data_IF_475067394432
#
_entry.id   IF_475067394432
#
_cell.length_a   1.000
_cell.length_b   1.000
_cell.length_c   1.000
_cell.angle_alpha   90.00
_cell.angle_beta   90.00
_cell.angle_gamma   90.00
#
_symmetry.space_group_name_H-M   'P 1'
#
loop_
_entity.id
_entity.type
_entity.pdbx_description
1 polymer ?
#
# COMPACT_ATOMS: atom_id res chain seq x y z
N UNK A 1 -21.42 -19.37 7.86
CA UNK A 1 -20.27 -18.99 8.34
C UNK A 1 -19.07 -18.81 7.89
N UNK A 2 -18.31 -18.13 7.57
CA UNK A 2 -16.87 -18.47 6.77
C UNK A 2 -15.87 -18.95 7.95
N UNK A 3 -15.13 -20.79 7.45
CA UNK A 3 -14.26 -20.67 8.66
C UNK A 3 -12.90 -19.83 8.29
N UNK A 4 -12.52 -19.31 9.38
CA UNK A 4 -11.38 -18.65 8.53
C UNK A 4 -9.80 -19.12 9.16
N UNK A 5 -10.00 -20.57 9.65
CA UNK A 5 -8.69 -21.09 10.67
C UNK A 5 -7.95 -21.97 9.68
N UNK A 6 -6.52 -21.56 9.75
CA UNK A 6 -5.19 -22.40 9.41
C UNK A 6 -4.69 -22.02 8.03
N UNK A 7 -5.01 -20.86 7.05
CA UNK A 7 -4.17 -20.34 5.88
C UNK A 7 -3.26 -19.42 5.79
N UNK A 8 -2.19 -19.97 6.10
CA UNK A 8 -1.36 -18.53 6.05
C UNK A 8 -0.87 -18.13 4.36
N UNK A 9 -1.83 -17.21 4.03
CA UNK A 9 -1.61 -16.68 2.62
C UNK A 9 -1.76 -15.41 2.25
N UNK A 10 -2.16 -14.63 1.47
CA UNK A 10 -2.37 -13.46 0.74
C UNK A 10 -3.72 -12.93 0.68
N UNK A 11 -4.11 -12.10 1.55
CA UNK A 11 -5.58 -11.76 1.53
C UNK A 11 -6.23 -11.12 0.26
N UNK A 12 -7.54 -11.04 -0.16
CA UNK A 12 -7.48 -10.56 -1.63
C UNK A 12 -9.22 -10.10 -1.54
N UNK A 13 -9.44 -8.55 -1.94
CA UNK A 13 -11.10 -8.13 -1.78
C UNK A 13 -11.71 -8.59 -2.87
N UNK A 14 -12.73 -8.59 -3.47
CA UNK A 14 -13.53 -9.15 -4.51
C UNK A 14 -14.05 -7.79 -4.70
N UNK A 15 -13.93 -6.37 -5.35
CA UNK A 15 -14.55 -5.28 -5.70
C UNK A 15 -15.75 -5.53 -6.33
N UNK A 16 -16.43 -7.28 -6.48
CA UNK A 16 -18.07 -7.12 -7.14
C UNK A 16 -18.80 -7.40 -6.12
N UNK A 17 -18.10 -8.40 -5.07
CA UNK A 17 -19.10 -9.15 -4.18
C UNK A 17 -18.74 -8.10 -2.18
N UNK A 18 -17.52 -7.74 -2.61
CA UNK A 18 -16.79 -7.60 -1.15
C UNK A 18 -16.45 -8.76 -0.64
N UNK A 19 -16.50 -10.06 -0.97
CA UNK A 19 -16.04 -11.43 -0.20
C UNK A 19 -14.39 -10.58 -0.61
N UNK A 20 -13.84 -10.85 1.24
CA UNK A 20 -13.15 -11.11 1.33
C UNK A 20 -12.16 -12.94 1.56
N UNK A 21 -11.13 -13.06 0.82
CA UNK A 21 -10.41 -14.33 0.66
C UNK A 21 -9.04 -14.51 0.56
N UNK A 22 -8.66 -15.82 1.32
CA UNK A 22 -7.40 -16.12 1.17
C UNK A 22 -6.80 -16.89 -0.23
N UNK A 23 -5.74 -16.89 -0.83
CA UNK A 23 -4.82 -17.25 -1.87
C UNK A 23 -3.36 -17.28 -1.77
N UNK A 24 -2.99 -18.33 -2.21
CA UNK A 24 -1.42 -18.58 -1.63
C UNK A 24 -0.78 -17.74 -3.05
N UNK A 25 -1.41 -17.48 -3.95
CA UNK A 25 -0.79 -16.55 -5.20
C UNK A 25 -0.89 -15.21 -4.44
N UNK A 26 0.76 -14.78 -5.12
CA UNK A 26 0.82 -13.22 -4.67
C UNK A 26 0.97 -12.48 -5.36
N UNK A 27 0.49 -10.96 -5.17
CA UNK A 27 -0.19 -10.08 -5.58
C UNK A 27 1.15 -9.18 -6.13
N UNK A 28 0.99 -8.09 -6.62
CA UNK A 28 1.82 -7.17 -7.10
C UNK A 28 2.44 -6.80 -5.69
N UNK A 29 2.01 -6.44 -4.67
CA UNK A 29 2.49 -5.85 -3.51
C UNK A 29 3.30 -6.99 -3.01
N UNK A 30 2.82 -8.41 -2.70
CA UNK A 30 3.35 -9.53 -2.54
C UNK A 30 5.16 -9.91 -3.11
N UNK A 31 4.77 -9.60 -4.61
CA UNK A 31 6.22 -10.14 -5.21
C UNK A 31 7.52 -8.97 -4.84
N UNK A 32 6.54 -7.44 -5.03
CA UNK A 32 7.79 -6.48 -4.52
C UNK A 32 8.32 -6.62 -3.50
N UNK A 33 8.07 -7.04 -2.21
CA UNK A 33 8.30 -7.28 -1.03
C UNK A 33 9.34 -8.41 -1.52
N UNK A 34 8.88 -9.55 -1.77
CA UNK A 34 9.83 -10.85 -1.89
C UNK A 34 11.01 -10.83 -2.80
N UNK A 35 10.94 -9.91 -3.87
CA UNK A 35 11.94 -9.13 -4.51
C UNK A 35 13.15 -8.53 -3.65
N UNK A 36 12.70 -7.58 -2.84
CA UNK A 36 13.20 -7.00 -1.51
C UNK A 36 14.15 -7.28 -0.87
N UNK A 37 13.26 -8.37 -0.31
CA UNK A 37 13.91 -9.11 0.64
C UNK A 37 14.49 -10.50 0.57
N UNK A 38 14.57 -10.50 -0.88
CA UNK A 38 15.96 -11.59 -1.61
C UNK A 38 17.07 -10.90 -1.72
N UNK A 39 17.19 -9.55 -2.27
CA UNK A 39 17.90 -9.03 -2.48
C UNK A 39 18.74 -7.56 -1.94
N UNK A 40 18.30 -8.47 -0.46
CA UNK A 40 18.73 -7.07 0.82
C UNK A 40 19.55 -8.15 1.70
N UNK A 41 19.59 -9.32 1.15
CA UNK A 41 20.87 -10.29 1.71
C UNK A 41 22.02 -10.21 1.70
N UNK A 42 23.02 -9.87 2.20
CA UNK A 42 24.37 -9.56 1.75
C UNK A 42 24.88 -11.15 1.04
N UNK A 43 26.11 -10.61 -0.10
CA UNK A 43 26.52 -11.91 -0.65
C UNK A 43 27.51 -12.16 0.86
N UNK A 44 27.16 -13.40 0.83
CA UNK A 44 28.39 -14.63 1.52
C UNK A 44 29.65 -14.54 0.64
N UNK A 45 30.77 -13.64 0.89
CA UNK A 45 31.79 -13.44 0.08
C UNK A 45 32.12 -14.66 -0.99
N UNK A 46 31.01 -14.46 -1.96
CA UNK A 46 31.79 -14.71 -3.56
C UNK A 46 31.16 -13.83 -4.38
N UNK A 47 31.75 -13.39 -4.96
CA UNK A 47 31.87 -12.25 -6.63
C UNK A 47 30.61 -11.04 -5.91
N UNK A 48 31.25 -9.87 -6.82
CA UNK A 48 29.58 -8.85 -7.09
C UNK A 48 28.45 -9.85 -7.52
N UNK A 49 27.23 -9.09 -6.65
CA UNK A 49 25.77 -9.39 -6.73
C UNK A 49 25.70 -9.75 -8.06
N UNK A 50 25.77 -10.54 -9.23
CA UNK A 50 25.03 -10.40 -10.33
C UNK A 50 24.12 -9.53 -10.70
N UNK A 51 24.07 -8.50 -10.96
CA UNK A 51 23.11 -8.04 -11.60
C UNK A 51 22.30 -8.25 -12.24
N UNK A 52 22.22 -9.21 -13.05
CA UNK A 52 21.54 -9.82 -13.81
C UNK A 52 19.76 -10.56 -12.93
N UNK A 53 20.34 -10.80 -11.35
CA UNK A 53 19.10 -11.28 -10.48
C UNK A 53 18.46 -10.28 -10.33
N UNK A 54 18.76 -8.65 -10.20
CA UNK A 54 17.99 -8.09 -10.05
C UNK A 54 17.05 -7.66 -10.84
N UNK A 55 17.42 -7.46 -12.16
CA UNK A 55 16.24 -7.51 -13.05
C UNK A 55 15.95 -8.32 -14.04
N UNK A 56 15.78 -9.93 -13.74
CA UNK A 56 15.34 -10.66 -13.85
C UNK A 56 13.89 -10.64 -12.70
N UNK A 57 14.12 -10.97 -11.71
CA UNK A 57 13.32 -10.72 -10.12
C UNK A 57 12.30 -9.54 -10.30
N UNK A 58 12.45 -8.77 -10.78
CA UNK A 58 11.85 -7.45 -10.99
C UNK A 58 11.35 -7.66 -12.16
N UNK A 59 11.39 -8.09 -13.28
CA UNK A 59 10.69 -8.94 -14.32
C UNK A 59 9.20 -9.64 -13.90
N UNK A 60 9.24 -10.23 -12.60
CA UNK A 60 8.76 -11.28 -12.52
C UNK A 60 7.17 -10.42 -11.61
N UNK A 61 7.21 -9.48 -11.25
CA UNK A 61 6.49 -8.72 -10.68
C UNK A 61 5.48 -8.33 -11.96
N UNK A 62 6.33 -8.02 -13.35
CA UNK A 62 5.33 -7.28 -14.09
C UNK A 62 5.20 -8.41 -15.49
N UNK A 63 5.18 -10.04 -14.94
CA UNK A 63 4.89 -10.71 -15.40
C UNK A 63 3.25 -11.04 -15.84
N UNK A 64 2.90 -11.19 -16.75
CA UNK A 64 1.02 -11.29 -17.23
C UNK A 64 0.79 -12.53 -16.67
N UNK A 65 0.00 -12.38 -15.44
CA UNK A 65 -0.11 -13.75 -14.58
C UNK A 65 -1.92 -14.07 -15.36
N UNK A 66 -2.72 -14.71 -15.31
CA UNK A 66 -3.66 -15.50 -15.35
C UNK A 66 -4.64 -14.78 -14.33
N UNK A 67 -5.98 -13.54 -14.49
CA UNK A 67 -6.64 -13.05 -13.76
C UNK A 67 -6.82 -13.89 -12.20
N UNK A 68 -6.96 -13.86 -11.31
CA UNK A 68 -6.89 -14.17 -9.85
C UNK A 68 -8.81 -14.25 -9.84
N UNK A 69 -9.53 -15.18 -9.82
CA UNK A 69 -11.14 -14.90 -10.09
C UNK A 69 -11.63 -15.06 -8.05
N UNK A 70 -12.26 -14.55 -7.54
CA UNK A 70 -13.10 -14.49 -6.61
C UNK A 70 -14.00 -15.95 -6.41
N UNK A 71 -13.74 -16.60 -5.57
CA UNK A 71 -14.20 -17.95 -5.18
C UNK A 71 -15.95 -17.73 -5.13
N UNK A 72 -16.39 -16.62 -4.74
CA UNK A 72 -17.59 -16.42 -4.24
C UNK A 72 -18.44 -16.45 -5.62
N UNK A 73 -18.24 -15.46 -6.85
CA UNK A 73 -18.89 -14.94 -7.63
C UNK A 73 -18.46 -14.79 -9.45
N UNK A 74 -17.00 -15.63 -9.00
CA UNK A 74 -15.92 -15.53 -10.46
C UNK A 74 -15.46 -14.43 -10.78
N UNK A 75 -15.86 -13.54 -10.32
CA UNK A 75 -15.16 -11.97 -11.11
C UNK A 75 -13.37 -12.21 -10.69
N UNK A 76 -13.27 -11.75 -11.87
CA UNK A 76 -11.52 -11.20 -11.89
C UNK A 76 -10.75 -9.91 -11.20
N UNK A 77 -12.20 -9.21 -10.77
CA UNK A 77 -12.08 -7.74 -10.44
C UNK A 77 -11.51 -8.37 -8.65
N UNK A 78 -10.83 -8.54 -8.58
CA UNK A 78 -10.07 -9.00 -7.05
C UNK A 78 -8.83 -7.98 -6.91
N UNK A 79 -8.43 -7.95 -5.83
CA UNK A 79 -7.35 -7.05 -5.19
C UNK A 79 -6.60 -7.63 -4.11
N UNK A 80 -4.90 -7.31 -4.13
CA UNK A 80 -4.40 -7.68 -3.18
C UNK A 80 -4.62 -6.94 -2.19
N UNK A 81 -4.81 -7.35 -0.54
CA UNK A 81 -4.77 -6.10 1.09
C UNK A 81 -3.29 -6.61 0.99
N UNK A 82 -2.80 -5.02 1.67
CA UNK A 82 -1.66 -5.29 1.82
C UNK A 82 -0.90 -5.79 3.14
N UNK A 83 -2.33 -6.27 3.25
CA UNK A 83 -1.87 -7.25 4.96
C UNK A 83 -1.10 -8.73 4.45
N UNK A 84 0.20 -8.77 4.67
CA UNK A 84 0.81 -9.93 4.98
C UNK A 84 -0.01 -11.02 6.28
N UNK A 85 -0.76 -11.59 6.11
CA UNK A 85 -0.31 -12.89 7.18
C UNK A 85 -0.79 -12.63 8.74
N UNK A 86 -1.27 -11.29 8.69
CA UNK A 86 -2.14 -10.97 10.18
C UNK A 86 -3.34 -11.48 10.39
N UNK A 87 -3.24 -12.71 10.97
CA UNK A 87 -4.44 -13.32 11.59
C UNK A 87 -5.15 -12.21 12.44
N UNK A 88 -4.36 -11.22 13.32
CA UNK A 88 -4.68 -10.54 13.65
C UNK A 88 -5.38 -9.39 13.04
N UNK A 89 -5.07 -8.86 11.48
CA UNK A 89 -6.07 -7.75 10.86
C UNK A 89 -6.81 -8.68 10.55
N UNK A 90 -7.47 -9.58 10.35
CA UNK A 90 -8.66 -10.73 9.84
C UNK A 90 -9.37 -10.67 10.94
N UNK A 91 -8.46 -10.67 12.67
CA UNK A 91 -9.45 -10.90 13.90
C UNK A 91 -10.46 -9.31 14.20
N UNK A 92 -9.31 -7.90 13.27
CA UNK A 92 -9.67 -6.80 13.81
C UNK A 92 -10.81 -6.46 12.81
N UNK A 93 -11.08 -6.93 11.93
CA UNK A 93 -11.73 -6.77 10.63
C UNK A 93 -13.58 -7.53 11.26
N UNK A 94 -13.26 -8.95 11.86
CA UNK A 94 -14.39 -9.98 12.26
C UNK A 94 -15.07 -8.79 13.69
N UNK A 95 -14.14 -8.52 14.74
CA UNK A 95 -14.35 -7.49 16.01
C UNK A 95 -15.20 -6.42 15.38
N UNK A 96 -15.15 -5.80 14.36
CA UNK A 96 -15.54 -4.31 13.86
C UNK A 96 -17.01 -4.59 13.17
N UNK A 97 -17.14 -5.47 12.65
CA UNK A 97 -18.58 -6.09 12.38
C UNK A 97 -19.29 -7.53 13.51
N UNK A 98 -18.64 -7.43 14.43
CA UNK A 98 -19.11 -7.94 15.93
C UNK A 98 -20.47 -6.63 16.47
N UNK A 99 -21.61 -7.51 16.60
CA UNK A 99 -22.49 -7.41 17.22
C UNK A 99 -22.48 -6.49 18.69
N UNK A 100 -23.06 -5.46 19.30
CA UNK A 100 -22.89 -4.92 20.44
C UNK A 100 -23.95 -5.01 21.17
N UNK A 101 -24.80 -5.54 22.35
CA UNK A 101 -25.69 -5.72 22.35
C UNK A 101 -25.92 -4.84 23.04
N UNK A 102 -25.75 -3.96 24.26
CA UNK A 102 -25.93 -3.06 24.97
C UNK A 102 -26.18 -1.85 23.93
N UNK A 103 -25.22 -1.54 22.64
CA UNK A 103 -25.51 -0.57 21.46
C UNK A 103 -26.51 -0.88 21.03
N UNK A 104 -26.83 -2.33 20.71
CA UNK A 104 -27.92 -3.08 19.64
C UNK A 104 -29.87 -2.84 20.21
N UNK A 105 -29.52 -3.06 21.63
CA UNK A 105 -30.85 -2.39 22.78
C UNK A 105 -31.11 -1.05 22.85
N UNK A 106 -30.09 -0.11 22.77
CA UNK A 106 -30.23 1.06 22.76
C UNK A 106 -30.74 1.86 21.15
N UNK A 107 -30.21 1.08 20.25
CA UNK A 107 -30.93 1.63 18.75
C UNK A 107 -32.73 0.89 19.00
N UNK A 108 -32.73 -0.49 19.67
CA UNK A 108 -33.79 -1.14 19.53
C UNK A 108 -35.07 -0.05 20.66
N UNK A 109 -34.84 0.22 22.16
CA UNK A 109 -35.45 0.59 22.50
C UNK A 109 -36.17 2.39 22.59
N UNK A 110 -35.13 3.12 21.84
CA UNK A 110 -35.09 4.60 22.12
C UNK A 110 -36.74 5.05 21.25
N UNK A 111 -36.96 5.95 21.90
CA UNK A 111 -37.93 6.92 21.13
C UNK A 111 -37.57 7.08 19.72
N UNK A 112 -38.67 6.53 18.61
CA UNK A 112 -38.32 7.04 17.17
C UNK A 112 -38.20 8.98 17.15
N UNK A 113 -37.35 9.53 16.08
CA UNK A 113 -36.98 10.43 15.73
C UNK A 113 -39.23 10.99 15.32
N UNK A 114 -39.08 12.50 16.21
CA UNK A 114 -40.53 12.83 15.57
C UNK A 114 -40.16 14.01 14.82
N UNK A 115 -40.25 14.72 13.53
CA UNK A 115 -40.48 15.51 13.09
C UNK A 115 -40.51 16.94 13.82
N UNK A 116 -42.23 16.74 14.07
CA UNK A 116 -42.73 17.61 15.14
C UNK A 116 -42.29 17.96 16.35
N UNK A 117 -41.27 16.96 16.78
CA UNK A 117 -41.39 17.12 18.40
C UNK A 117 -39.80 17.51 18.28
N UNK A 118 -39.66 19.08 18.24
CA UNK A 118 -38.24 20.30 17.98
C UNK A 118 -37.52 20.01 19.36
N UNK A 119 -37.84 19.18 20.66
CA UNK A 119 -37.42 19.47 21.87
C UNK A 119 -35.67 18.88 22.15
N UNK A 120 -34.98 19.65 22.78
CA UNK A 120 -33.91 19.65 23.20
C UNK A 120 -33.45 18.19 23.37
N UNK A 121 -34.53 17.84 24.14
CA UNK A 121 -33.83 16.43 24.68
C UNK A 121 -34.44 15.15 23.98
N UNK A 122 -35.30 15.14 23.18
CA UNK A 122 -35.06 14.58 22.05
C UNK A 122 -33.92 14.47 21.16
N UNK A 123 -33.38 15.46 20.57
CA UNK A 123 -31.91 15.72 19.95
C UNK A 123 -30.67 15.46 20.72
N UNK A 124 -30.68 15.35 22.01
CA UNK A 124 -30.10 15.41 23.23
C UNK A 124 -29.89 13.69 23.02
N UNK A 125 -31.22 12.98 22.86
CA UNK A 125 -31.23 11.53 23.32
C UNK A 125 -30.31 10.82 22.29
N UNK A 126 -31.19 11.37 20.86
CA UNK A 126 -30.66 10.74 19.64
C UNK A 126 -29.39 10.94 19.20
N UNK A 127 -29.06 12.39 19.87
CA UNK A 127 -27.27 12.13 20.02
C UNK A 127 -26.26 11.23 20.63
N UNK A 128 -26.77 11.37 21.85
CA UNK A 128 -26.41 9.65 23.00
C UNK A 128 -26.15 8.61 22.16
N UNK A 129 -27.17 8.27 21.28
CA UNK A 129 -27.13 7.14 21.18
C UNK A 129 -25.92 6.49 19.82
N UNK A 130 -26.11 8.00 18.49
CA UNK A 130 -24.98 8.03 17.57
C UNK A 130 -23.89 7.81 18.16
N UNK A 131 -23.60 8.37 19.39
CA UNK A 131 -22.10 8.86 19.91
C UNK A 131 -21.70 7.71 20.57
N UNK A 132 -22.76 6.73 21.22
CA UNK A 132 -22.43 5.54 21.68
C UNK A 132 -22.45 4.60 20.80
N UNK A 133 -22.61 4.58 19.76
CA UNK A 133 -22.37 3.31 18.41
C UNK A 133 -20.94 3.68 18.02
N UNK A 134 -20.82 5.42 17.66
CA UNK A 134 -19.43 5.48 17.11
C UNK A 134 -18.79 5.08 18.25
N UNK A 135 -18.49 5.92 19.72
CA UNK A 135 -17.31 4.91 20.02
C UNK A 135 -17.25 3.50 20.69
N UNK A 136 -18.23 2.40 20.19
CA UNK A 136 -18.09 1.14 20.24
C UNK A 136 -17.26 0.97 19.59
N UNK A 137 -17.07 1.25 17.97
CA UNK A 137 -16.32 1.01 16.64
C UNK A 137 -15.27 1.64 16.88
N UNK A 138 -14.75 2.79 17.40
CA UNK A 138 -14.06 3.76 17.51
C UNK A 138 -12.10 2.96 17.87
N UNK A 139 -12.23 1.76 19.06
CA UNK A 139 -11.18 1.87 19.50
C UNK A 139 -11.01 0.28 18.58
N UNK A 140 -11.71 -0.45 17.33
CA UNK A 140 -11.02 -1.57 16.99
C UNK A 140 -10.65 -0.83 15.40
N UNK A 141 -11.57 0.27 14.93
CA UNK A 141 -11.10 0.86 13.69
C UNK A 141 -9.48 1.76 13.91
N UNK A 142 -9.58 2.39 14.91
CA UNK A 142 -7.87 2.81 15.78
C UNK A 142 -6.88 1.72 15.03
N UNK A 143 -6.98 0.76 15.96
CA UNK A 143 -6.20 -0.45 16.03
C UNK A 143 -5.96 -0.64 14.75
N UNK A 144 -7.31 -0.97 13.76
CA UNK A 144 -6.82 -1.72 12.36
C UNK A 144 -6.09 -0.08 11.52
N UNK A 145 -6.19 0.91 11.69
CA UNK A 145 -5.31 1.79 11.40
C UNK A 145 -4.25 1.97 11.82
N UNK A 146 -3.84 2.12 13.08
CA UNK A 146 -2.12 1.85 13.54
C UNK A 146 -1.48 0.61 13.07
N UNK A 147 -2.14 -0.76 12.83
CA UNK A 147 -2.04 -1.83 12.08
C UNK A 147 -1.10 -1.94 10.96
N UNK A 148 -2.31 -0.66 9.85
CA UNK A 148 -1.85 -0.54 8.53
C UNK A 148 -0.78 0.54 8.24
N UNK A 149 -0.67 1.30 8.87
CA UNK A 149 0.07 2.46 9.09
C UNK A 149 1.35 2.01 9.62
N UNK A 150 1.57 1.06 10.72
CA UNK A 150 2.87 0.57 10.70
C UNK A 150 3.51 -0.51 9.60
N UNK A 151 2.12 -0.73 9.37
CA UNK A 151 2.93 -2.13 7.97
C UNK A 151 3.49 -1.32 7.00
N UNK A 152 2.32 -0.55 6.40
CA UNK A 152 2.74 0.61 5.36
C UNK A 152 4.45 1.13 5.58
N UNK A 153 4.67 1.59 7.06
CA UNK A 153 5.92 2.20 7.27
C UNK A 153 7.18 1.06 7.05
N UNK A 154 6.84 0.11 7.50
CA UNK A 154 7.70 -0.97 7.28
C UNK A 154 8.03 -1.41 6.58
N UNK A 155 7.52 -1.43 5.15
CA UNK A 155 7.30 -1.69 4.18
C UNK A 155 8.17 -0.69 3.14
N UNK A 156 7.97 0.50 3.65
CA UNK A 156 8.54 1.66 2.94
C UNK A 156 9.80 1.76 3.08
N UNK A 157 9.89 2.10 4.30
CA UNK A 157 11.34 1.45 4.90
C UNK A 157 12.36 0.60 4.67
N UNK A 158 11.94 -0.68 4.08
CA UNK A 158 12.61 -1.66 3.56
C UNK A 158 12.96 -1.60 2.44
N UNK A 159 12.34 -0.36 1.44
CA UNK A 159 12.25 -0.20 0.18
C UNK A 159 13.03 0.90 0.07
N UNK A 160 13.32 1.60 1.05
CA UNK A 160 14.39 2.87 1.16
C UNK A 160 15.64 2.43 1.31
N UNK A 161 15.79 1.54 2.87
CA UNK A 161 17.21 1.14 2.75
C UNK A 161 17.40 0.23 1.77
N UNK A 162 16.85 -0.77 0.97
CA UNK A 162 16.91 -1.40 0.05
C UNK A 162 17.85 -0.64 -1.23
N UNK A 163 17.22 0.78 -1.42
CA UNK A 163 18.01 1.09 -2.42
C UNK A 163 18.72 2.10 -2.12
N UNK A 164 18.69 2.52 -0.78
CA UNK A 164 20.38 3.25 -0.37
C UNK A 164 21.35 2.38 0.04
N UNK A 165 21.00 0.61 -0.36
CA UNK A 165 22.01 0.33 0.03
C UNK A 165 22.56 -0.33 -0.94
N UNK A 166 21.73 -0.79 -2.22
CA UNK A 166 22.20 -1.00 -3.54
C UNK A 166 22.61 -0.14 -4.59
N UNK A 167 22.57 1.46 -3.91
CA UNK A 167 22.97 2.35 -5.05
C UNK A 167 24.53 2.41 -5.22
N UNK A 168 24.70 2.05 -6.52
CA UNK A 168 25.78 2.34 -7.46
C UNK A 168 25.09 3.63 -8.30
N UNK A 169 23.75 3.94 -7.92
CA UNK A 169 22.78 4.76 -8.42
C UNK A 169 23.10 6.24 -7.75
N UNK A 170 23.71 7.32 -8.15
CA UNK A 170 24.27 8.25 -7.47
C UNK A 170 22.84 9.41 -7.85
N UNK A 171 21.69 9.08 -8.28
CA UNK A 171 20.23 10.05 -8.58
C UNK A 171 18.86 8.89 -7.90
N UNK A 172 19.13 8.24 -7.33
CA UNK A 172 17.87 7.78 -6.67
C UNK A 172 17.43 8.66 -5.85
N UNK A 173 16.46 9.38 -6.04
CA UNK A 173 15.81 10.02 -5.02
C UNK A 173 14.68 9.70 -4.04
N UNK A 174 15.23 8.89 -3.25
CA UNK A 174 14.46 8.12 -2.21
C UNK A 174 13.26 9.33 -1.48
N UNK A 175 13.54 10.83 -1.31
CA UNK A 175 12.86 11.81 -0.81
C UNK A 175 11.07 11.67 -1.60
N UNK A 176 11.23 11.77 -2.86
CA UNK A 176 10.04 11.46 -3.44
C UNK A 176 8.77 10.12 -2.76
N UNK A 177 9.76 9.13 -2.71
CA UNK A 177 9.08 8.09 -2.53
C UNK A 177 8.74 7.97 -0.63
N UNK A 178 9.42 8.74 -0.61
CA UNK A 178 9.02 9.08 1.55
C UNK A 178 7.91 9.95 1.52
N UNK A 179 7.71 11.40 0.73
CA UNK A 179 6.93 12.33 0.63
C UNK A 179 5.83 11.76 0.34
N UNK A 180 5.49 11.01 -0.72
CA UNK A 180 4.40 10.00 -0.99
C UNK A 180 3.84 8.78 0.18
N UNK A 181 4.52 8.23 0.33
CA UNK A 181 4.46 8.09 1.80
C UNK A 181 3.86 8.39 2.68
N UNK A 182 4.98 9.40 3.50
CA UNK A 182 3.93 10.18 4.40
C UNK A 182 2.72 11.17 3.97
N UNK A 183 2.73 11.36 2.48
CA UNK A 183 0.96 12.03 2.74
C UNK A 183 -0.13 10.80 2.53
N UNK A 184 0.19 9.87 2.09
CA UNK A 184 -0.35 8.42 2.35
C UNK A 184 -1.02 7.85 3.65
N UNK A 185 -0.35 8.08 4.63
CA UNK A 185 -0.22 7.83 5.90
C UNK A 185 -1.05 8.92 6.53
N UNK A 186 -1.34 10.14 6.31
CA UNK A 186 -1.22 11.53 6.76
C UNK A 186 -3.05 11.79 6.27
N UNK A 187 -3.18 11.09 4.85
CA UNK A 187 -4.67 11.00 4.44
C UNK A 187 -5.75 9.79 4.78
N UNK A 188 -4.96 8.73 5.29
CA UNK A 188 -5.40 7.43 6.10
C UNK A 188 -5.51 7.42 7.04
N UNK A 189 -4.98 8.34 8.25
CA UNK A 189 -4.84 8.64 9.68
C UNK A 189 -6.36 9.24 9.68
N UNK A 190 -6.84 8.57 10.54
CA UNK A 190 -8.10 8.76 10.89
C UNK A 190 -9.52 8.16 9.79
N UNK A 191 -9.05 8.45 8.82
CA UNK A 191 -10.18 7.87 7.25
C UNK A 191 -11.49 7.00 8.31
N UNK A 192 -11.36 6.43 8.53
CA UNK A 192 -12.17 5.28 8.91
C UNK A 192 -13.15 5.95 10.02
N UNK A 193 -12.58 6.48 11.10
CA UNK A 193 -13.40 6.88 12.33
C UNK A 193 -13.83 8.28 11.82
N UNK A 194 -13.68 9.13 10.76
CA UNK A 194 -14.17 10.55 10.45
C UNK A 194 -15.16 9.85 9.42
N UNK A 195 -15.30 9.06 8.56
CA UNK A 195 -16.40 8.33 8.03
C UNK A 195 -17.51 8.68 9.04
N UNK A 196 -17.57 7.35 9.55
CA UNK A 196 -18.67 6.94 10.78
C UNK A 196 -18.87 8.08 11.38
N UNK A 197 -18.03 8.85 12.22
CA UNK A 197 -18.37 10.49 12.80
C UNK A 197 -19.27 11.52 12.08
N UNK A 198 -18.86 11.06 10.87
CA UNK A 198 -19.79 12.02 9.63
C UNK A 198 -20.75 11.53 9.33
N UNK A 199 -21.27 10.19 8.95
CA UNK A 199 -22.46 9.65 8.26
C UNK A 199 -23.03 8.95 9.61
N UNK A 200 -22.75 8.54 10.71
CA UNK A 200 -23.54 8.20 11.95
C UNK A 200 -24.49 9.44 12.85
N UNK A 201 -24.85 10.44 11.96
CA UNK A 201 -25.24 11.89 12.49
C UNK A 201 -26.62 12.46 12.21
N UNK A 202 -27.14 13.15 12.97
CA UNK A 202 -28.57 13.60 12.78
C UNK A 202 -28.69 14.44 11.37
N UNK A 203 -27.59 14.89 11.00
CA UNK A 203 -27.35 15.50 9.83
C UNK A 203 -27.33 14.71 8.20
N UNK A 204 -26.94 13.58 8.83
CA UNK A 204 -27.10 12.55 7.68
C UNK A 204 -28.25 11.65 6.95
N UNK A 205 -29.19 12.44 5.94
CA UNK A 205 -30.61 11.95 5.80
C UNK A 205 -30.64 10.33 5.89
N UNK A 206 -29.73 9.68 5.29
CA UNK A 206 -30.03 7.94 5.56
C UNK A 206 -30.04 8.06 7.32
N UNK A 207 -29.46 8.08 7.74
CA UNK A 207 -29.17 8.29 9.75
C UNK A 207 -30.41 8.47 10.13
N UNK A 208 -30.85 9.72 9.80
CA UNK A 208 -32.09 10.21 10.19
C UNK A 208 -33.56 9.46 10.03
N UNK A 209 -33.40 9.02 8.67
CA UNK A 209 -34.71 8.09 7.90
C UNK A 209 -34.72 7.07 8.80
N UNK A 210 -33.43 6.73 9.45
CA UNK A 210 -33.61 5.46 10.11
C UNK A 210 -33.91 5.67 11.31
N UNK A 211 -33.70 6.93 12.46
CA UNK A 211 -34.31 7.20 13.54
C UNK A 211 -35.83 7.58 13.52
N UNK A 212 -35.98 8.12 12.39
CA UNK A 212 -37.70 7.63 12.56
C UNK A 212 -38.54 6.47 12.75
N UNK A 213 -37.92 5.29 12.27
CA UNK A 213 -38.47 4.14 12.55
C UNK A 213 -39.05 3.64 13.96
N UNK A 214 -40.18 3.37 14.01
CA UNK A 214 -40.58 3.01 15.64
C UNK A 214 -39.74 1.97 15.86
N UNK A 215 -39.53 2.46 17.40
CA UNK A 215 -38.75 1.16 17.89
C UNK A 215 -38.90 -0.26 18.04
N UNK A 216 -38.07 -1.07 17.27
CA UNK A 216 -38.22 -2.19 16.56
C UNK A 216 -36.85 -2.93 16.12
N UNK A 217 -36.82 -4.47 15.84
CA UNK A 217 -35.78 -4.98 15.17
C UNK A 217 -35.61 -4.87 13.78
N UNK A 218 -36.86 -3.99 13.41
CA UNK A 218 -36.73 -3.66 12.07
C UNK A 218 -35.35 -2.74 12.09
N UNK A 219 -35.84 -1.26 13.01
CA UNK A 219 -34.66 -0.35 12.71
C UNK A 219 -33.40 -0.84 13.31
N UNK A 220 -33.36 -1.65 14.07
CA UNK A 220 -32.11 -2.52 14.00
C UNK A 220 -31.52 -2.90 13.10
N UNK A 221 -32.01 -3.24 12.45
CA UNK A 221 -31.57 -4.49 10.69
C UNK A 221 -30.90 -2.98 10.22
N UNK A 222 -31.99 -2.25 9.88
CA UNK A 222 -32.14 -0.70 9.14
C UNK A 222 -30.67 -0.17 9.65
N UNK A 223 -30.32 0.30 10.56
CA UNK A 223 -28.93 0.82 11.53
C UNK A 223 -27.69 -0.13 11.04
N UNK A 224 -28.04 -1.39 11.49
CA UNK A 224 -26.98 -2.21 11.50
C UNK A 224 -26.19 -2.49 9.89
N UNK A 225 -27.19 -2.10 9.23
CA UNK A 225 -26.94 -2.38 8.10
C UNK A 225 -26.30 -1.40 7.02
N UNK A 226 -26.60 -0.19 7.47
CA UNK A 226 -26.24 0.75 7.29
C UNK A 226 -24.89 1.22 7.60
N UNK A 227 -24.83 0.85 8.98
CA UNK A 227 -23.32 0.85 9.74
C UNK A 227 -22.37 0.12 9.15
N UNK A 228 -22.76 -1.19 8.48
CA UNK A 228 -22.13 -1.92 7.69
C UNK A 228 -21.60 -1.56 7.04
N UNK A 229 -22.53 -0.65 5.71
CA UNK A 229 -22.41 0.31 4.29
C UNK A 229 -21.36 1.37 4.85
N UNK A 230 -21.62 2.07 5.83
CA UNK A 230 -20.34 2.89 5.59
C UNK A 230 -18.59 2.37 6.10
N UNK A 231 -19.12 1.08 6.85
CA UNK A 231 -17.92 0.95 7.32
C UNK A 231 -16.67 0.06 6.03
N UNK A 232 -18.06 -0.54 4.68
CA UNK A 232 -17.49 -1.25 3.79
C UNK A 232 -16.78 -0.50 2.70
N UNK A 233 -18.02 0.88 2.40
CA UNK A 233 -17.36 2.01 1.74
C UNK A 233 -15.96 3.22 2.01
N UNK A 234 -15.73 2.75 3.16
CA UNK A 234 -14.00 3.39 3.33
C UNK A 234 -13.53 2.28 3.56
N UNK A 235 -13.42 0.84 3.65
CA UNK A 235 -12.72 0.11 3.12
C UNK A 235 -12.47 0.09 1.76
N UNK A 236 -13.52 0.10 0.74
CA UNK A 236 -13.28 0.72 -0.71
C UNK A 236 -12.28 1.50 -0.95
N UNK A 237 -12.51 2.43 -0.31
CA UNK A 237 -12.14 3.99 -0.80
C UNK A 237 -10.37 3.49 -0.05
N UNK A 238 -10.31 3.21 0.89
CA UNK A 238 -8.88 2.54 1.29
C UNK A 238 -7.88 1.53 0.27
N UNK A 239 -8.64 0.69 -0.21
CA UNK A 239 -8.16 0.19 -0.93
C UNK A 239 -7.96 0.43 -2.58
N UNK A 240 -8.75 1.38 -2.86
CA UNK A 240 -8.57 2.16 -3.93
C UNK A 240 -7.26 3.09 -3.92
N UNK A 241 -7.28 3.50 -2.88
CA UNK A 241 -5.70 4.92 -2.14
C UNK A 241 -4.45 3.55 -2.54
N UNK A 242 -5.12 2.36 -1.67
CA UNK A 242 -3.79 1.47 -1.59
C UNK A 242 -2.91 1.02 -3.26
N UNK A 243 -4.12 0.99 -4.08
CA UNK A 243 -3.75 -0.05 -5.39
C UNK A 243 -3.14 1.56 -5.83
N UNK A 244 -3.53 2.77 -5.86
CA UNK A 244 -2.97 3.69 -6.31
C UNK A 244 -1.71 3.93 -6.11
N UNK A 245 -1.15 3.92 -4.82
CA UNK A 245 0.28 3.93 -3.99
C UNK A 245 1.16 3.11 -4.61
N UNK A 246 0.59 1.76 -4.81
CA UNK A 246 1.53 0.84 -4.71
C UNK A 246 1.83 0.54 -6.67
N UNK A 247 0.89 0.72 -7.68
CA UNK A 247 1.18 1.37 -9.20
C UNK A 247 2.18 2.69 -8.89
N UNK A 248 1.61 3.39 -8.36
CA UNK A 248 2.77 5.13 -8.66
C UNK A 248 4.45 4.43 -8.34
N UNK A 249 4.23 3.88 -6.97
CA UNK A 249 5.72 3.36 -6.53
C UNK A 249 6.42 2.14 -7.41
N UNK A 250 5.65 0.98 -8.22
CA UNK A 250 5.89 0.05 -9.00
C UNK A 250 6.49 0.82 -10.05
N UNK A 251 5.76 1.63 -10.89
CA UNK A 251 5.78 2.59 -11.52
C UNK A 251 6.89 3.95 -11.82
N UNK A 252 7.07 4.41 -10.59
CA UNK A 252 8.49 5.44 -10.24
C UNK A 252 10.18 4.08 -10.16
N UNK A 253 10.20 2.95 -9.77
CA UNK A 253 10.66 1.87 -9.68
C UNK A 253 11.17 1.56 -11.07
N UNK A 254 10.18 1.49 -11.51
CA UNK A 254 10.18 0.94 -13.07
C UNK A 254 11.20 2.12 -14.29
N UNK A 255 10.45 3.25 -13.49
CA UNK A 255 11.16 4.70 -14.64
C UNK A 255 12.51 4.65 -14.45
N UNK A 256 12.99 4.59 -12.84
CA UNK A 256 14.14 4.85 -12.61
C UNK A 256 15.17 3.45 -13.26
N UNK A 257 14.65 2.42 -13.55
CA UNK A 257 14.91 1.21 -13.82
C UNK A 257 15.55 1.24 -14.90
N UNK A 258 14.59 1.45 -15.85
CA UNK A 258 14.51 1.65 -17.50
C UNK A 258 15.49 2.78 -17.85
N UNK A 259 16.03 3.98 -17.15
CA UNK A 259 16.63 5.23 -17.59
C UNK A 259 18.28 4.68 -16.98
N UNK A 260 18.46 3.96 -16.31
CA UNK A 260 19.96 3.11 -15.71
C UNK A 260 20.16 2.10 -16.79
N UNK A 261 19.02 1.29 -17.58
CA UNK A 261 19.40 0.19 -18.31
C UNK A 261 20.11 1.13 -19.54
N UNK A 262 19.30 2.19 -19.94
CA UNK A 262 19.23 3.01 -21.31
C UNK A 262 20.75 3.80 -21.38
N UNK A 263 20.93 4.50 -20.18
CA UNK A 263 22.23 4.96 -19.72
C UNK A 263 23.74 3.95 -19.68
N UNK A 264 23.57 2.68 -19.30
CA UNK A 264 24.39 1.74 -19.40
C UNK A 264 24.45 0.96 -21.19
N UNK A 265 23.07 0.74 -21.90
CA UNK A 265 23.58 0.77 -23.49
C UNK A 265 24.21 1.10 -24.29
N UNK A 266 23.88 2.69 -23.48
CA UNK A 266 24.45 3.98 -24.40
C UNK A 266 25.82 4.20 -23.88
N UNK A 267 26.44 3.86 -22.73
CA UNK A 267 27.66 3.41 -22.11
C UNK A 267 28.82 2.43 -23.27
N UNK A 268 28.23 1.26 -22.63
CA UNK A 268 28.44 -0.07 -23.87
C UNK A 268 28.64 0.09 -25.53
N UNK A 269 27.73 0.86 -25.78
CA UNK A 269 27.70 1.19 -27.04
C UNK A 269 28.49 2.67 -27.68
N UNK A 270 28.98 3.08 -26.63
CA UNK A 270 30.49 4.08 -26.78
C UNK A 270 31.68 3.49 -26.72
N UNK A 271 31.37 2.36 -25.93
CA UNK A 271 33.15 1.73 -25.49
C UNK A 271 33.16 0.93 -26.56
N UNK A 272 31.97 0.38 -27.16
CA UNK A 272 32.25 -0.73 -28.26
C UNK A 272 32.66 0.18 -29.54
N UNK A 273 31.84 1.11 -29.95
CA UNK A 273 32.38 2.21 -30.54
C UNK A 273 34.12 3.06 -30.49
N UNK A 274 34.16 2.80 -29.43
CA UNK A 274 35.87 3.40 -29.28
C UNK A 274 36.58 2.15 -29.14
N UNK A 275 36.23 1.02 -28.77
CA UNK A 275 37.13 -0.04 -29.06
C UNK A 275 37.35 -0.39 -30.88
N UNK A 276 36.32 -0.20 -31.98
CA UNK A 276 35.86 -0.11 -33.15
C UNK A 276 37.12 0.83 -33.69
N UNK A 277 37.02 2.06 -33.12
CA UNK A 277 38.00 2.93 -33.70
C UNK A 277 39.24 2.62 -33.31
N UNK A 278 39.53 2.50 -32.19
CA UNK A 278 41.34 2.36 -31.81
C UNK A 278 41.52 1.00 -32.35
N UNK A 279 40.83 0.04 -33.08
CA UNK A 279 41.40 -1.03 -33.60
C UNK A 279 41.80 -0.56 -35.02
N UNK A 280 41.20 0.51 -35.44
CA UNK A 280 41.95 1.04 -36.90
C UNK A 280 42.66 2.21 -37.12
N UNK A 281 43.69 2.31 -35.65
CA UNK A 281 44.72 3.63 -35.21
C UNK A 281 45.88 3.06 -35.69
N UNK A 282 46.47 3.88 -36.25
CA UNK A 282 47.68 3.93 -36.67
C UNK A 282 48.83 4.35 -35.55
N UNK A 283 50.17 4.00 -35.88
CA UNK A 283 50.92 4.08 -35.00
C UNK A 283 51.29 5.44 -33.87
N UNK A 284 51.17 6.64 -34.61
CA UNK A 284 50.58 7.94 -34.20
C UNK A 284 49.57 8.19 -32.98
N UNK A 285 49.03 7.88 -33.96
CA UNK A 285 47.11 8.01 -33.29
C UNK A 285 47.17 7.03 -31.80
N UNK A 286 47.93 6.34 -31.73
CA UNK A 286 47.95 5.64 -30.80
C UNK A 286 48.68 6.20 -29.72
N UNK A 287 49.83 6.78 -29.67
CA UNK A 287 50.38 7.35 -29.08
C UNK A 287 50.05 8.97 -28.04
N UNK A 288 49.29 9.37 -29.05
CA UNK A 288 48.27 10.80 -28.65
C UNK A 288 47.08 10.28 -27.61
N UNK A 289 46.72 8.92 -27.67
CA UNK A 289 45.11 8.84 -27.06
C UNK A 289 45.87 8.18 -26.13
N UNK A 290 47.32 7.71 -26.14
CA UNK A 290 47.99 7.58 -24.63
C UNK A 290 48.56 8.56 -23.46
N UNK A 291 48.62 9.53 -24.36
CA UNK A 291 49.06 10.96 -23.55
C UNK A 291 47.83 11.66 -23.00
N UNK A 292 46.46 11.11 -23.82
CA UNK A 292 45.50 11.62 -23.69
C UNK A 292 44.68 11.20 -22.11
N UNK A 293 44.67 9.56 -21.97
CA UNK A 293 44.15 8.79 -21.00
C UNK A 293 45.36 9.22 -19.74
N UNK A 294 46.78 9.08 -20.21
CA UNK A 294 47.47 9.45 -18.99
C UNK A 294 46.84 10.76 -18.33
N UNK A 295 46.61 12.10 -19.18
CA UNK A 295 46.12 13.39 -18.01
C UNK A 295 44.94 13.20 -17.51
N UNK A 296 44.07 12.32 -18.34
CA UNK A 296 42.56 11.59 -17.62
C UNK A 296 43.10 11.18 -15.91
N UNK A 297 43.65 9.99 -16.30
CA UNK A 297 44.25 9.02 -14.83
C UNK A 297 45.00 10.39 -13.95
N UNK A 298 45.71 11.17 -13.96
CA UNK A 298 46.26 12.27 -13.27
C UNK A 298 45.56 13.42 -12.90
N UNK A 299 44.59 13.37 -13.73
CA UNK A 299 43.06 14.61 -12.93
C UNK A 299 41.95 13.44 -11.80
N UNK A 300 42.36 12.26 -12.57
CA UNK A 300 40.98 11.64 -10.97
C UNK A 300 42.00 11.59 -10.14
N UNK A 301 43.35 11.21 -10.17
CA UNK A 301 44.02 11.33 -8.87
C UNK A 301 44.50 11.71 -8.31
N UNK A 302 44.42 13.13 -8.57
CA UNK A 302 44.01 14.55 -7.84
C UNK A 302 43.07 14.67 -7.15
N UNK A 303 41.87 14.42 -8.03
CA UNK A 303 40.32 14.27 -7.44
C UNK A 303 40.23 13.60 -6.33
N UNK A 304 40.72 12.51 -6.51
CA UNK A 304 40.88 11.40 -5.38
C UNK A 304 41.72 11.55 -4.28
N UNK A 305 42.70 12.34 -4.19
CA UNK A 305 43.35 12.94 -3.31
C UNK A 305 43.09 13.74 -2.62
N UNK A 306 41.77 14.61 -3.51
CA UNK A 306 41.15 15.98 -2.85
C UNK A 306 40.18 15.53 -1.87
N UNK A 307 39.74 14.37 -2.03
CA UNK A 307 38.39 13.80 -1.57
C UNK A 307 38.83 13.17 -0.17
N UNK A 308 39.90 12.64 -0.10
CA UNK A 308 40.62 12.01 1.12
C UNK A 308 41.06 12.44 1.95
N UNK A 309 41.27 14.13 1.92
CA UNK A 309 41.84 15.06 3.03
C UNK A 309 40.69 15.65 3.38
#
# INVERSE_FOLDING_TARGET
MIDFVKFVGYYYKCKSCGEIFVSERKGKFAKLIEVFEKTSKPPICKDPPDQTDWHENIGIIFEKEEPLKCPKCGSDKVREMPFYAAEKVAEVIKDIFKKNEKTDNEIRETKHYDSEDNSISQLQNLNSILNDIKESKKPRLKELENLFISKLEEVFNSIESFIKENNQLEEFNSYSLKANCDKLIKDFKNSFYDDINNKISLSDYKCLSILEIKASEKRLVEMNSYIDEIIKNSFDKYFDDLDFITNNTIEFIQRNINRVMKNNEDSIKNIKKEIEENANLNESEIEEKRKEYDKKEEIINNLLETIKN
#
